data_IF_108473980803
#
_entry.id   IF_108473980803
#
_cell.length_a   1.000
_cell.length_b   1.000
_cell.length_c   1.000
_cell.angle_alpha   90.00
_cell.angle_beta   90.00
_cell.angle_gamma   90.00
#
_symmetry.space_group_name_H-M   'P 1'
#
loop_
_entity.id
_entity.type
_entity.pdbx_description
1 polymer ?
#
# COMPACT_ATOMS: atom_id res chain seq x y z
N UNK A 1 18.42 -3.52 33.71
CA UNK A 1 17.85 -2.31 32.77
C UNK A 1 18.21 -2.38 31.75
N UNK A 2 17.91 -2.98 30.62
CA UNK A 2 18.32 -3.46 29.00
C UNK A 2 17.75 -2.04 28.44
N UNK A 3 19.14 -1.01 28.36
CA UNK A 3 18.92 0.50 27.55
C UNK A 3 18.81 0.03 26.40
N UNK A 4 17.69 -0.45 25.79
CA UNK A 4 17.44 -0.69 24.24
C UNK A 4 18.52 -1.73 23.89
N UNK A 5 19.26 -1.85 23.84
CA UNK A 5 20.47 -2.62 23.76
C UNK A 5 19.91 -4.32 23.17
N UNK A 6 18.86 -4.55 23.15
CA UNK A 6 17.87 -6.04 22.89
C UNK A 6 17.07 -5.41 21.54
N UNK A 7 16.74 -4.30 21.58
CA UNK A 7 16.11 -3.47 20.63
C UNK A 7 17.17 -2.90 19.03
N UNK A 8 18.40 -2.61 19.56
CA UNK A 8 19.55 -2.26 19.14
C UNK A 8 19.85 -3.52 18.19
N UNK A 9 20.07 -4.52 19.29
CA UNK A 9 20.66 -5.64 18.55
C UNK A 9 20.12 -6.77 17.28
N UNK A 10 17.94 -6.91 18.06
CA UNK A 10 17.41 -7.00 17.40
C UNK A 10 17.20 -6.72 16.16
N UNK A 11 17.10 -5.07 15.53
CA UNK A 11 17.36 -4.33 14.60
C UNK A 11 18.23 -4.61 13.90
N UNK A 12 19.59 -4.22 14.26
CA UNK A 12 20.79 -5.10 13.30
C UNK A 12 20.71 -6.63 12.75
N UNK A 13 19.95 -7.82 13.52
CA UNK A 13 20.14 -8.51 13.03
C UNK A 13 19.15 -8.59 11.91
N UNK A 14 18.04 -8.23 12.27
CA UNK A 14 16.90 -8.16 11.12
C UNK A 14 17.39 -7.51 9.84
N UNK A 15 18.06 -6.15 10.07
CA UNK A 15 18.75 -5.52 8.58
C UNK A 15 19.69 -6.22 8.06
N UNK A 16 20.95 -7.06 8.82
CA UNK A 16 21.63 -7.69 8.26
C UNK A 16 21.19 -9.33 7.34
N UNK A 17 20.10 -9.59 7.94
CA UNK A 17 19.31 -11.13 7.41
C UNK A 17 18.46 -10.40 5.95
N UNK A 18 17.56 -9.51 6.21
CA UNK A 18 17.14 -9.36 4.90
C UNK A 18 17.87 -8.53 3.68
N UNK A 19 18.95 -8.20 4.25
CA UNK A 19 20.09 -7.47 3.24
C UNK A 19 20.51 -8.82 2.35
N UNK A 20 21.03 -9.28 3.14
CA UNK A 20 21.78 -10.90 2.81
C UNK A 20 20.82 -11.34 1.50
N UNK A 21 18.97 -11.63 2.30
CA UNK A 21 18.19 -12.84 1.38
C UNK A 21 18.16 -12.16 0.18
N UNK A 22 17.50 -10.31 0.15
CA UNK A 22 17.62 -9.91 -1.18
C UNK A 22 18.87 -9.87 -2.08
N UNK A 23 20.08 -9.63 -1.37
CA UNK A 23 21.22 -9.75 -2.41
C UNK A 23 21.06 -10.97 -2.49
N UNK A 24 21.03 -12.24 -2.04
CA UNK A 24 21.07 -13.54 -2.66
C UNK A 24 20.43 -14.07 -4.13
N UNK A 25 18.79 -13.32 -3.38
CA UNK A 25 18.08 -13.48 -3.99
C UNK A 25 18.37 -13.09 -5.59
N UNK A 26 18.53 -12.19 -5.98
CA UNK A 26 18.98 -11.09 -6.34
C UNK A 26 20.51 -11.89 -7.56
N UNK A 27 21.46 -12.19 -6.67
CA UNK A 27 22.31 -12.95 -7.31
C UNK A 27 22.14 -14.36 -7.69
N UNK A 28 21.44 -14.95 -7.42
CA UNK A 28 20.93 -16.23 -8.31
C UNK A 28 20.15 -16.04 -9.82
N UNK A 29 19.51 -14.92 -9.56
CA UNK A 29 19.04 -14.59 -10.91
C UNK A 29 19.80 -14.34 -11.69
N UNK A 30 20.96 -13.47 -11.53
CA UNK A 30 21.56 -13.25 -12.08
C UNK A 30 23.08 -14.51 -13.03
N UNK A 31 23.21 -15.71 -11.39
CA UNK A 31 23.86 -16.92 -12.09
C UNK A 31 22.51 -17.22 -12.91
N UNK A 32 21.56 -17.35 -13.25
CA UNK A 32 20.77 -17.88 -13.96
C UNK A 32 20.94 -17.27 -15.73
N UNK A 33 20.92 -16.01 -15.36
CA UNK A 33 21.17 -15.45 -16.90
C UNK A 33 22.69 -15.35 -17.29
N UNK A 34 23.68 -15.66 -16.52
CA UNK A 34 24.94 -15.96 -16.70
C UNK A 34 24.87 -17.39 -17.73
N UNK A 35 24.37 -18.20 -17.07
CA UNK A 35 24.17 -19.33 -17.62
C UNK A 35 24.12 -19.78 -19.18
N UNK A 36 22.71 -18.92 -19.03
CA UNK A 36 22.08 -18.53 -20.72
C UNK A 36 22.71 -18.07 -21.72
N UNK A 37 23.42 -17.00 -21.02
CA UNK A 37 24.49 -16.29 -21.80
C UNK A 37 26.06 -16.97 -22.42
N UNK A 38 26.64 -17.92 -21.68
CA UNK A 38 27.58 -18.11 -21.66
C UNK A 38 27.35 -19.21 -22.64
N UNK A 39 26.22 -20.03 -22.35
CA UNK A 39 25.69 -21.09 -23.80
C UNK A 39 25.34 -20.90 -25.04
N UNK A 40 24.93 -19.87 -25.37
CA UNK A 40 24.94 -18.43 -26.53
C UNK A 40 26.03 -18.23 -26.64
N UNK A 41 27.31 -18.06 -25.68
CA UNK A 41 28.43 -17.34 -26.42
C UNK A 41 29.67 -18.34 -26.76
N UNK A 42 29.19 -19.73 -26.95
CA UNK A 42 30.05 -20.48 -27.26
C UNK A 42 30.61 -20.58 -28.69
N UNK A 43 30.87 -19.54 -29.54
CA UNK A 43 31.19 -19.00 -30.91
C UNK A 43 32.46 -18.69 -31.12
N UNK A 44 33.20 -18.41 -29.50
CA UNK A 44 34.22 -17.86 -29.70
C UNK A 44 35.51 -18.64 -28.98
N UNK A 45 34.98 -20.38 -28.94
CA UNK A 45 36.48 -20.96 -28.76
C UNK A 45 37.17 -20.96 -27.07
N UNK A 46 36.53 -20.02 -26.48
CA UNK A 46 36.74 -20.21 -25.14
C UNK A 46 35.85 -21.32 -24.46
N UNK A 47 37.11 -21.90 -22.99
CA UNK A 47 35.64 -22.71 -22.75
C UNK A 47 34.94 -22.23 -21.81
N UNK A 48 33.47 -22.37 -21.97
CA UNK A 48 31.92 -22.08 -21.33
C UNK A 48 32.14 -22.15 -19.90
N UNK A 49 32.67 -23.56 -19.41
CA UNK A 49 33.27 -23.41 -18.27
C UNK A 49 33.63 -22.57 -17.16
N UNK A 50 34.96 -22.59 -17.78
CA UNK A 50 36.09 -21.26 -17.66
C UNK A 50 35.29 -20.18 -17.26
N UNK A 51 34.57 -19.50 -18.25
CA UNK A 51 34.00 -18.07 -18.31
C UNK A 51 32.91 -17.86 -17.49
N UNK A 52 32.06 -18.63 -17.05
CA UNK A 52 30.97 -19.01 -15.66
C UNK A 52 31.51 -18.91 -15.10
N UNK A 53 32.69 -19.98 -14.92
CA UNK A 53 33.64 -19.78 -13.47
C UNK A 53 34.29 -18.26 -12.94
N UNK A 54 35.04 -17.51 -13.69
CA UNK A 54 35.09 -16.40 -13.63
C UNK A 54 34.36 -15.52 -13.33
N UNK A 55 33.47 -15.30 -14.24
CA UNK A 55 32.29 -14.39 -14.27
C UNK A 55 31.07 -14.52 -12.99
N UNK A 56 30.66 -15.55 -12.49
CA UNK A 56 30.18 -15.96 -11.59
C UNK A 56 30.94 -15.49 -10.21
N UNK A 57 32.23 -15.65 -10.21
CA UNK A 57 33.03 -15.63 -8.94
C UNK A 57 32.97 -13.84 -8.96
N UNK A 58 33.36 -13.09 -10.12
CA UNK A 58 33.41 -11.62 -9.78
C UNK A 58 32.44 -11.07 -9.94
N UNK A 59 30.85 -11.78 -9.86
CA UNK A 59 29.28 -11.42 -9.58
C UNK A 59 29.14 -11.49 -7.89
N UNK A 60 29.78 -13.07 -7.94
CA UNK A 60 29.62 -13.07 -5.95
C UNK A 60 30.59 -11.79 -5.26
N UNK A 61 31.25 -11.55 -5.65
CA UNK A 61 32.48 -10.38 -5.18
C UNK A 61 32.01 -8.74 -5.01
N UNK A 62 30.97 -8.73 -5.85
CA UNK A 62 30.30 -7.09 -6.06
C UNK A 62 28.98 -7.75 -5.32
N UNK A 63 28.45 -8.95 -5.13
CA UNK A 63 27.26 -9.14 -4.15
C UNK A 63 27.71 -8.72 -2.85
N UNK A 64 28.73 -9.31 -2.41
CA UNK A 64 29.48 -9.18 -0.95
C UNK A 64 29.81 -7.76 -0.41
N UNK A 65 30.30 -6.80 -1.79
CA UNK A 65 30.40 -5.68 -1.29
C UNK A 65 29.53 -4.84 -1.24
N UNK A 66 28.34 -5.05 -1.95
CA UNK A 66 27.23 -4.40 -1.73
C UNK A 66 26.26 -4.46 -0.84
N UNK A 67 26.60 -5.93 -0.06
CA UNK A 67 26.10 -6.58 1.13
C UNK A 67 26.25 -5.39 2.36
N UNK A 68 27.86 -5.16 2.53
CA UNK A 68 28.28 -4.61 3.48
C UNK A 68 28.27 -3.24 3.34
N UNK A 69 28.19 -2.93 1.90
CA UNK A 69 27.74 -1.27 2.02
C UNK A 69 26.39 -1.09 2.20
N UNK A 70 25.53 -1.83 1.98
CA UNK A 70 24.02 -1.42 1.95
C UNK A 70 23.74 -1.76 3.57
N UNK A 71 24.41 -2.62 4.40
CA UNK A 71 24.21 -2.97 5.73
C UNK A 71 24.65 -1.65 6.63
N UNK A 72 26.04 -1.09 6.11
CA UNK A 72 26.32 0.03 6.91
C UNK A 72 25.83 1.31 6.58
N UNK A 73 25.27 1.72 5.55
CA UNK A 73 24.36 2.98 5.38
C UNK A 73 23.04 2.40 5.42
N UNK A 74 22.16 1.82 5.63
CA UNK A 74 21.51 1.15 6.60
C UNK A 74 21.65 1.52 7.99
N UNK A 75 22.25 1.04 8.83
CA UNK A 75 22.66 1.08 10.11
C UNK A 75 23.01 2.83 10.62
N UNK A 76 23.87 3.30 9.64
CA UNK A 76 23.64 4.72 9.41
C UNK A 76 22.68 5.56 9.69
N UNK A 77 21.85 4.94 8.69
CA UNK A 77 20.30 6.12 8.23
C UNK A 77 19.29 5.40 9.26
N UNK A 78 19.49 4.71 9.63
CA UNK A 78 18.40 3.82 10.25
C UNK A 78 18.01 5.15 11.48
N UNK A 79 17.15 5.33 11.95
CA UNK A 79 16.30 6.04 13.08
C UNK A 79 15.01 5.19 13.39
N UNK A 80 15.42 4.85 14.80
CA UNK A 80 14.17 3.99 15.51
C UNK A 80 13.27 4.99 16.36
N UNK A 81 12.13 5.18 15.97
CA UNK A 81 11.65 5.90 16.27
C UNK A 81 11.05 5.52 17.57
N UNK A 82 11.39 5.96 18.93
CA UNK A 82 11.34 4.86 20.11
C UNK A 82 10.12 6.15 20.06
N UNK A 83 8.81 4.93 20.34
CA UNK A 83 7.42 5.95 20.41
C UNK A 83 7.39 6.35 22.04
N UNK A 84 7.53 7.87 22.08
CA UNK A 84 7.30 8.77 23.01
C UNK A 84 5.99 8.08 23.60
N UNK A 85 5.75 7.76 24.83
CA UNK A 85 5.10 7.53 25.88
C UNK A 85 3.67 8.45 25.67
N UNK A 86 3.80 9.66 25.59
CA UNK A 86 3.06 11.26 25.59
C UNK A 86 2.30 11.57 24.15
N UNK A 87 2.67 10.83 23.58
CA UNK A 87 1.83 10.75 22.06
C UNK A 87 0.93 9.98 21.94
N UNK A 88 0.03 9.11 22.89
CA UNK A 88 -1.23 8.13 22.75
C UNK A 88 -1.69 9.40 22.97
N UNK A 89 -2.45 9.98 22.62
CA UNK A 89 -3.86 11.06 22.92
C UNK A 89 -4.99 10.50 22.72
N UNK A 90 -5.67 10.14 23.98
CA UNK A 90 -6.86 9.25 24.04
C UNK A 90 -7.60 9.93 22.89
N UNK A 91 -8.40 9.22 22.07
CA UNK A 91 -9.04 9.63 21.33
C UNK A 91 -10.52 10.27 21.97
N UNK A 92 -10.51 11.79 21.67
CA UNK A 92 -10.89 12.65 22.62
C UNK A 92 -12.56 12.55 22.52
N UNK A 93 -13.23 11.93 23.41
CA UNK A 93 -14.51 11.03 22.94
C UNK A 93 -15.83 12.36 22.78
N UNK A 94 -16.13 12.82 22.14
CA UNK A 94 -16.91 13.80 21.16
C UNK A 94 -17.63 13.84 22.12
N UNK A 95 -17.81 14.97 22.65
CA UNK A 95 -18.81 15.81 23.50
C UNK A 95 -20.30 15.64 22.70
N UNK A 96 -21.41 15.12 23.19
CA UNK A 96 -22.27 15.62 22.11
C UNK A 96 -22.85 16.87 22.87
N UNK A 97 -23.19 17.76 21.33
CA UNK A 97 -23.48 19.07 21.71
C UNK A 97 -25.08 18.93 22.06
N UNK A 98 -25.50 19.01 22.86
CA UNK A 98 -27.15 19.13 23.51
C UNK A 98 -27.35 20.69 22.74
N UNK A 99 -28.71 21.07 22.74
CA UNK A 99 -29.43 22.21 21.86
C UNK A 99 -29.00 23.05 20.47
N UNK A 100 -29.97 22.34 19.48
CA UNK A 100 -30.25 23.03 18.64
C UNK A 100 -31.56 23.47 18.48
N UNK A 101 -32.40 24.83 18.88
CA UNK A 101 -33.57 25.54 18.70
C UNK A 101 -33.75 25.67 17.17
N UNK A 102 -35.12 25.44 16.82
CA UNK A 102 -35.26 25.78 15.36
C UNK A 102 -36.30 27.05 15.42
N UNK A 103 -36.02 28.02 14.50
CA UNK A 103 -37.04 29.29 14.36
C UNK A 103 -36.95 29.19 12.69
N UNK A 104 -37.86 29.27 11.97
CA UNK A 104 -38.31 29.31 10.78
C UNK A 104 -38.44 30.83 10.65
N UNK A 105 -38.38 30.88 9.25
CA UNK A 105 -39.15 32.04 8.40
C UNK A 105 -38.09 32.36 7.31
N UNK A 106 -37.98 32.32 5.56
CA UNK A 106 -39.30 32.60 4.58
C UNK A 106 -38.64 33.84 3.84
N UNK A 107 -38.92 33.08 2.56
CA UNK A 107 -39.05 34.23 1.47
C UNK A 107 -37.93 34.34 0.37
N UNK A 108 -38.36 34.37 -1.32
CA UNK A 108 -37.49 33.87 -2.11
C UNK A 108 -37.71 35.29 -2.62
N UNK A 109 -36.98 35.86 -3.78
CA UNK A 109 -36.38 36.40 -4.76
C UNK A 109 -35.21 36.38 -5.47
N UNK A 110 -35.43 36.48 -6.88
CA UNK A 110 -34.55 36.28 -8.49
C UNK A 110 -33.94 37.50 -8.63
N UNK A 111 -32.79 37.53 -9.62
CA UNK A 111 -31.83 38.70 -9.86
C UNK A 111 -32.41 39.46 -11.11
N UNK A 112 -31.71 40.19 -12.09
CA UNK A 112 -30.52 39.93 -12.52
C UNK A 112 -29.22 41.17 -12.59
N UNK A 113 -28.26 41.71 -12.96
CA UNK A 113 -27.90 42.45 -13.76
C UNK A 113 -26.89 43.44 -13.29
N UNK A 114 -25.17 43.05 -13.50
CA UNK A 114 -24.10 44.75 -13.75
C UNK A 114 -22.96 44.87 -13.26
N UNK A 115 -22.39 44.10 -13.70
CA UNK A 115 -20.59 44.81 -13.71
C UNK A 115 -19.94 45.74 -12.46
N UNK A 116 -18.66 45.07 -12.40
CA UNK A 116 -17.80 45.67 -11.27
C UNK A 116 -16.52 44.88 -10.50
N UNK A 117 -15.79 44.93 -10.73
CA UNK A 117 -14.62 43.42 -10.13
C UNK A 117 -14.54 43.30 -8.52
N UNK A 118 -13.28 42.41 -8.64
CA UNK A 118 -12.87 41.57 -7.32
C UNK A 118 -13.56 41.36 -5.89
N UNK A 119 -13.32 40.52 -5.20
CA UNK A 119 -13.28 39.43 -3.87
C UNK A 119 -13.88 38.21 -3.99
N UNK A 120 -13.06 37.28 -4.11
CA UNK A 120 -13.41 35.72 -3.20
C UNK A 120 -14.16 35.19 -3.39
N UNK A 121 -13.62 34.14 -4.42
CA UNK A 121 -14.95 32.84 -4.63
C UNK A 121 -14.46 31.85 -3.39
N UNK A 122 -15.69 32.45 -2.89
CA UNK A 122 -16.08 30.81 -1.88
C UNK A 122 -16.56 29.66 -2.80
N UNK A 123 -16.05 28.89 -2.72
CA UNK A 123 -16.60 27.43 -3.47
C UNK A 123 -17.42 26.72 -3.04
N UNK A 124 -18.80 26.61 -3.37
CA UNK A 124 -20.04 26.23 -2.57
C UNK A 124 -19.68 24.47 -2.98
N UNK A 125 -20.00 23.96 -1.91
CA UNK A 125 -19.51 21.97 -1.90
C UNK A 125 -20.78 21.42 -2.65
N UNK A 126 -20.64 21.14 -3.56
CA UNK A 126 -21.23 19.36 -4.43
C UNK A 126 -21.93 18.75 -3.28
N UNK A 127 -23.16 18.91 -3.46
CA UNK A 127 -23.89 17.95 -2.39
C UNK A 127 -23.69 16.66 -3.56
N UNK A 128 -22.67 15.91 -2.75
CA UNK A 128 -22.61 14.32 -3.42
C UNK A 128 -23.81 13.68 -2.36
N UNK A 129 -24.94 13.37 -2.94
CA UNK A 129 -25.62 12.10 -2.81
C UNK A 129 -25.59 11.30 -2.03
N UNK A 130 -25.59 10.72 -0.80
CA UNK A 130 -25.52 9.83 -0.35
C UNK A 130 -25.25 8.69 -0.65
N UNK A 131 -24.05 8.15 -1.24
CA UNK A 131 -23.83 6.73 -2.34
C UNK A 131 -24.78 5.62 -0.94
N UNK A 132 -25.52 4.89 -1.09
CA UNK A 132 -26.13 3.95 -0.49
C UNK A 132 -24.98 2.75 -0.30
N UNK A 133 -24.56 2.46 0.66
CA UNK A 133 -23.42 1.16 0.88
C UNK A 133 -24.34 -0.13 0.72
N UNK A 134 -23.97 -0.88 0.26
CA UNK A 134 -24.42 -2.42 -0.39
C UNK A 134 -24.69 -3.18 1.14
N UNK A 135 -24.57 -2.84 2.31
CA UNK A 135 -24.97 -3.91 3.12
C UNK A 135 -25.86 -2.80 4.01
N UNK A 136 -26.17 -1.54 3.56
CA UNK A 136 -27.05 -0.39 4.13
C UNK A 136 -28.65 -0.50 3.93
N UNK A 137 -29.57 -0.62 5.00
CA UNK A 137 -31.30 -0.78 4.32
C UNK A 137 -31.01 0.02 3.62
N UNK A 138 -31.96 -0.70 2.65
CA UNK A 138 -32.88 -0.37 1.08
C UNK A 138 -33.37 0.95 1.13
N UNK A 139 -32.98 1.77 0.77
CA UNK A 139 -33.65 3.00 0.05
C UNK A 139 -35.28 3.08 -0.04
N UNK A 140 -35.79 1.93 -0.46
CA UNK A 140 -36.82 1.54 -0.91
C UNK A 140 -38.30 1.12 0.34
N UNK A 141 -37.49 0.94 1.53
CA UNK A 141 -38.12 0.86 2.97
C UNK A 141 -38.47 -0.57 2.88
N UNK A 142 -38.10 -1.92 2.45
CA UNK A 142 -38.49 -3.47 2.29
C UNK A 142 -37.38 -3.69 3.72
N UNK A 143 -36.75 -2.67 4.51
CA UNK A 143 -35.90 -3.68 5.47
C UNK A 143 -35.17 -4.33 5.25
N UNK A 144 -34.49 -4.66 4.70
CA UNK A 144 -34.08 -5.51 3.65
C UNK A 144 -32.25 -4.76 3.60
N UNK A 145 -31.30 -5.46 3.31
CA UNK A 145 -30.18 -5.07 3.15
C UNK A 145 -29.82 -4.41 1.36
N UNK A 146 -29.34 -3.53 1.67
CA UNK A 146 -29.42 -2.98 -0.14
C UNK A 146 -29.22 -4.17 -1.08
N UNK A 147 -27.67 -4.99 -1.04
CA UNK A 147 -27.39 -6.05 -1.63
C UNK A 147 -28.01 -7.29 -2.12
N UNK A 148 -29.90 -7.45 -0.73
CA UNK A 148 -30.19 -8.37 -0.85
C UNK A 148 -31.86 -8.02 -1.71
N UNK A 149 -31.89 -6.50 -2.23
CA UNK A 149 -32.84 -5.80 -2.41
C UNK A 149 -32.57 -5.21 -4.21
N UNK A 150 -32.08 -3.86 -4.17
CA UNK A 150 -31.63 -3.37 -5.45
C UNK A 150 -30.54 -3.33 -5.83
N UNK A 151 -29.32 -3.99 -4.84
CA UNK A 151 -27.98 -3.90 -5.06
C UNK A 151 -27.91 -5.73 -5.13
N UNK A 152 -29.25 -6.64 -5.64
CA UNK A 152 -28.54 -8.17 -5.72
C UNK A 152 -28.11 -8.53 -7.00
N UNK A 153 -27.17 -8.77 -7.47
CA UNK A 153 -26.50 -9.33 -8.33
C UNK A 153 -26.71 -10.77 -8.24
N UNK A 154 -27.73 -11.33 -9.33
CA UNK A 154 -27.89 -12.89 -9.44
C UNK A 154 -26.54 -13.49 -9.80
N UNK A 155 -26.23 -14.80 -8.72
CA UNK A 155 -25.32 -15.25 -9.04
C UNK A 155 -25.39 -16.23 -9.90
N UNK A 156 -24.66 -16.08 -10.88
CA UNK A 156 -24.39 -16.76 -12.60
C UNK A 156 -23.97 -18.14 -11.61
N UNK A 157 -24.66 -19.16 -11.68
CA UNK A 157 -24.91 -20.45 -10.83
C UNK A 157 -23.69 -21.40 -11.53
N UNK A 158 -23.17 -21.91 -10.97
CA UNK A 158 -22.00 -22.75 -11.56
C UNK A 158 -22.08 -24.02 -10.40
N UNK A 159 -22.43 -25.71 -11.15
CA UNK A 159 -22.61 -26.89 -10.41
C UNK A 159 -24.15 -27.57 -10.59
N UNK A 160 -23.80 -28.05 -11.78
CA UNK A 160 -24.22 -29.99 -11.89
C UNK A 160 -25.68 -30.06 -11.40
N UNK A 161 -26.20 -30.94 -12.27
CA UNK A 161 -26.12 -32.61 -12.34
C UNK A 161 -27.39 -32.91 -13.12
N UNK A 162 -27.50 -33.90 -14.10
CA UNK A 162 -28.27 -34.86 -14.86
C UNK A 162 -29.98 -35.09 -14.13
N UNK A 163 -30.64 -35.66 -14.78
CA UNK A 163 -30.71 -36.45 -16.34
C UNK A 163 -31.69 -36.67 -16.87
N UNK A 164 -31.50 -37.77 -18.50
CA UNK A 164 -32.22 -38.20 -19.25
C UNK A 164 -33.69 -37.46 -19.84
N UNK A 165 -34.10 -38.00 -21.55
CA UNK A 165 -34.99 -38.85 -21.98
C UNK A 165 -34.46 -38.50 -23.30
#
# INVERSE_FOLDING_TARGET
ESEGKELARSYEKTVVLATIDDAWKEHLREMDELKQSVQNATYEQKDPLLIYKFESYELFQNMINKINKDVVSTLMKGYIPIQDPDQVKEAQRRRQVENLRTSRTDTIQSGPGAAGPDKDRKTEPVRVDKKVGRNDPCPCGSGKKYKHCHGAQKAAGDQQSRPNA
#
